data_IF_551119658505
#
_entry.id   IF_551119658505
#
_cell.length_a   1.000
_cell.length_b   1.000
_cell.length_c   1.000
_cell.angle_alpha   90.00
_cell.angle_beta   90.00
_cell.angle_gamma   90.00
#
_symmetry.space_group_name_H-M   'P 1'
#
loop_
_entity.id
_entity.type
_entity.pdbx_description
1 polymer ?
#
# COMPACT_ATOMS: atom_id res chain seq x y z
N UNK A 1 15.74 11.87 -1.18
CA UNK A 1 14.73 10.62 -0.96
C UNK A 1 14.82 9.86 -1.76
N UNK A 2 15.21 8.51 -1.09
CA UNK A 2 15.78 7.27 -1.27
C UNK A 2 14.29 6.79 -2.14
N UNK A 3 14.07 6.41 -3.67
CA UNK A 3 12.76 5.70 -4.18
C UNK A 3 13.24 4.15 -3.83
N UNK A 4 12.65 4.09 -2.79
CA UNK A 4 13.14 2.39 -2.20
C UNK A 4 12.12 1.67 -2.18
N UNK A 5 11.42 1.95 -3.27
CA UNK A 5 9.76 1.11 -3.65
C UNK A 5 9.09 1.46 -5.05
N UNK A 6 9.85 0.46 -5.78
CA UNK A 6 9.16 0.57 -7.04
C UNK A 6 7.84 -0.71 -7.20
N UNK A 7 6.99 0.31 -8.40
CA UNK A 7 5.74 -1.25 -8.12
C UNK A 7 4.63 -1.17 -7.11
N UNK A 8 3.65 -2.48 -7.05
CA UNK A 8 1.83 -1.92 -7.16
C UNK A 8 1.92 -2.52 -5.75
N UNK A 9 2.59 -1.98 -4.72
CA UNK A 9 2.69 -2.21 -3.21
C UNK A 9 3.70 -1.38 -2.31
N UNK A 10 3.72 -0.54 -3.53
CA UNK A 10 5.25 0.56 -2.67
C UNK A 10 4.57 1.14 -1.36
N UNK A 11 3.47 1.63 -0.65
CA UNK A 11 2.89 2.01 0.51
C UNK A 11 3.31 0.83 1.58
N UNK A 12 2.58 -0.46 0.95
CA UNK A 12 2.70 -1.52 2.10
C UNK A 12 4.31 -1.73 2.26
N UNK A 13 4.82 -1.77 1.48
CA UNK A 13 6.96 -1.92 1.83
C UNK A 13 7.49 -0.91 2.00
N UNK A 14 7.06 0.47 1.97
CA UNK A 14 7.51 1.46 2.75
C UNK A 14 6.98 1.24 4.53
N UNK A 15 5.78 0.37 4.79
CA UNK A 15 5.47 0.16 6.28
C UNK A 15 6.06 -1.10 6.33
N UNK A 16 6.39 -2.34 5.98
CA UNK A 16 6.77 -3.05 6.18
C UNK A 16 8.65 -3.00 6.64
N UNK A 17 9.34 -2.44 5.63
CA UNK A 17 10.58 -2.09 5.78
C UNK A 17 10.72 -0.87 7.53
N UNK A 18 9.87 0.23 7.32
CA UNK A 18 9.73 0.71 8.45
C UNK A 18 10.55 2.00 8.31
N UNK A 19 10.25 2.22 7.16
CA UNK A 19 10.50 3.69 6.35
C UNK A 19 9.95 4.70 7.75
N UNK A 20 10.77 5.46 7.42
CA UNK A 20 10.24 6.65 8.53
C UNK A 20 9.37 8.21 7.75
N UNK A 21 9.84 8.02 6.39
CA UNK A 21 9.01 8.63 5.02
C UNK A 21 7.78 7.86 4.31
N UNK A 22 6.79 8.37 3.86
CA UNK A 22 6.32 8.33 2.53
C UNK A 22 6.06 9.09 1.71
N UNK A 23 6.15 8.65 0.56
CA UNK A 23 5.88 10.03 -0.19
C UNK A 23 4.78 9.12 -1.61
N UNK A 24 4.96 10.58 -2.83
CA UNK A 24 4.36 10.24 -4.12
C UNK A 24 5.59 11.02 -4.90
N UNK A 25 6.14 10.32 -5.90
CA UNK A 25 6.46 10.88 -6.79
C UNK A 25 5.74 11.51 -8.25
N UNK A 26 5.59 11.92 -8.71
CA UNK A 26 5.61 12.59 -10.49
C UNK A 26 6.80 12.46 -11.51
N UNK A 27 6.39 11.68 -12.69
CA UNK A 27 7.87 11.15 -13.11
C UNK A 27 7.23 11.00 -14.53
N UNK A 28 8.44 11.42 -15.39
CA UNK A 28 8.03 11.41 -16.84
C UNK A 28 7.90 9.80 -17.29
N UNK A 29 7.36 9.14 -18.05
CA UNK A 29 7.07 7.81 -18.00
C UNK A 29 8.74 7.52 -19.64
N UNK A 30 8.93 6.37 -19.46
CA UNK A 30 9.80 6.02 -20.13
C UNK A 30 10.45 4.52 -20.83
N UNK A 31 11.03 3.87 -21.55
CA UNK A 31 11.07 2.48 -21.83
C UNK A 31 10.89 1.53 -20.38
N UNK A 32 10.97 2.18 -19.28
CA UNK A 32 10.71 0.96 -18.08
C UNK A 32 10.03 0.93 -16.87
N UNK A 33 9.80 0.45 -16.02
CA UNK A 33 9.00 0.38 -14.86
C UNK A 33 9.42 1.60 -14.11
N UNK A 34 8.66 2.38 -14.07
CA UNK A 34 8.47 3.70 -12.89
C UNK A 34 10.32 4.22 -12.76
N UNK A 35 10.98 4.32 -13.83
CA UNK A 35 12.26 4.34 -14.20
C UNK A 35 12.38 5.80 -14.68
N UNK A 36 11.33 6.47 -15.20
CA UNK A 36 11.32 7.65 -16.28
C UNK A 36 12.44 8.82 -15.28
N UNK A 37 12.38 10.15 -15.88
CA UNK A 37 12.72 11.01 -14.58
C UNK A 37 11.87 11.84 -13.64
N UNK A 38 12.25 12.31 -12.69
CA UNK A 38 11.71 12.93 -11.27
C UNK A 38 10.58 14.20 -12.34
N UNK A 39 9.47 14.34 -12.20
CA UNK A 39 8.96 15.59 -12.17
C UNK A 39 8.94 16.32 -10.72
N UNK A 40 8.17 16.11 -10.51
CA UNK A 40 8.03 16.55 -8.61
C UNK A 40 7.98 15.24 -7.63
N UNK A 41 8.27 15.41 -6.47
CA UNK A 41 7.90 14.98 -5.40
C UNK A 41 7.40 15.26 -4.04
N UNK A 42 6.34 14.38 -3.63
CA UNK A 42 6.21 15.15 -2.52
C UNK A 42 6.26 14.08 -0.57
N UNK A 43 6.47 14.09 0.04
CA UNK A 43 6.65 13.70 1.43
C UNK A 43 6.17 13.76 2.69
N UNK A 44 5.96 12.65 3.49
CA UNK A 44 5.02 13.33 4.78
C UNK A 44 5.80 11.97 5.48
N UNK A 45 6.06 12.32 6.71
CA UNK A 45 6.72 11.30 7.81
C UNK A 45 6.08 10.70 8.46
N UNK A 46 5.76 9.20 8.69
CA UNK A 46 5.35 7.78 9.24
C UNK A 46 5.19 7.82 10.24
N UNK A 47 3.86 7.82 10.90
CA UNK A 47 3.51 8.44 12.66
C UNK A 47 3.96 6.10 12.88
N UNK A 48 3.90 6.23 14.00
CA UNK A 48 4.03 5.18 14.37
C UNK A 48 3.42 4.12 14.21
N UNK A 49 1.90 4.40 14.43
CA UNK A 49 0.92 3.73 14.18
C UNK A 49 -0.33 4.06 12.58
N UNK A 50 0.65 4.17 11.69
CA UNK A 50 0.47 4.52 10.03
C UNK A 50 0.27 3.20 9.24
N UNK A 51 -1.07 3.08 9.12
CA UNK A 51 -1.29 1.74 8.00
C UNK A 51 -1.36 2.36 6.70
N UNK A 52 -1.82 1.03 5.62
CA UNK A 52 -1.77 1.61 4.10
C UNK A 52 -2.84 2.58 4.11
N UNK A 53 -4.07 2.28 4.97
CA UNK A 53 -5.08 3.44 4.55
C UNK A 53 -4.73 4.69 5.25
N UNK A 54 -4.58 4.51 6.33
CA UNK A 54 -4.24 6.40 7.00
C UNK A 54 -3.60 6.99 6.55
N UNK A 55 -2.24 5.98 6.30
CA UNK A 55 -1.26 7.29 5.06
C UNK A 55 -1.86 7.76 3.23
N UNK A 56 -2.51 6.53 2.64
CA UNK A 56 -3.41 6.80 1.94
C UNK A 56 -4.30 8.24 2.05
N UNK A 57 -5.22 8.24 3.16
CA UNK A 57 -5.95 8.88 2.79
C UNK A 57 -5.74 10.09 3.87
N UNK A 58 -4.99 10.63 4.52
CA UNK A 58 -4.10 11.59 5.09
C UNK A 58 -3.15 12.54 4.39
N UNK A 59 -2.60 12.16 3.13
CA UNK A 59 -1.60 12.34 3.12
C UNK A 59 -1.36 11.71 1.08
N UNK A 60 -1.42 10.42 0.92
CA UNK A 60 -0.95 10.23 -0.50
C UNK A 60 -2.23 11.02 -1.52
N UNK A 61 -3.78 10.87 -0.96
CA UNK A 61 -4.58 11.40 -2.35
C UNK A 61 -4.93 12.82 -2.19
N UNK A 62 -4.91 13.60 -1.23
CA UNK A 62 -4.78 14.70 -1.20
C UNK A 62 -3.28 15.64 -2.07
N UNK A 63 -2.41 15.27 -1.79
CA UNK A 63 -1.47 15.54 -1.91
C UNK A 63 -0.70 15.25 -3.39
N UNK A 64 -0.95 14.01 -3.78
CA UNK A 64 -1.69 13.69 -5.21
C UNK A 64 -2.12 14.19 -6.07
N UNK A 65 -3.34 14.90 -6.05
CA UNK A 65 -4.48 15.57 -6.50
C UNK A 65 -3.68 17.12 -6.61
N UNK A 66 -3.16 18.02 -5.15
CA UNK A 66 -2.20 18.83 -5.60
C UNK A 66 -1.23 18.52 -6.63
N UNK A 67 -0.53 17.59 -6.82
CA UNK A 67 0.78 17.56 -7.28
C UNK A 67 0.45 17.07 -8.64
N UNK A 68 -0.71 16.79 -9.39
CA UNK A 68 -1.13 16.49 -10.70
C UNK A 68 -1.63 17.80 -11.52
N UNK A 69 -2.02 18.99 -10.25
CA UNK A 69 -2.53 20.43 -10.70
C UNK A 69 -0.97 20.54 -11.07
N UNK A 70 -0.09 20.81 -10.24
CA UNK A 70 1.22 21.38 -10.21
C UNK A 70 1.99 20.86 -11.58
N UNK A 71 1.90 19.98 -11.72
CA UNK A 71 2.75 18.85 -12.97
C UNK A 71 2.06 19.78 -14.70
N UNK A 72 0.61 20.00 -14.56
CA UNK A 72 0.13 20.02 -15.96
C UNK A 72 0.62 21.73 -16.10
N UNK A 73 0.43 22.59 -14.75
CA UNK A 73 0.77 23.98 -14.80
C UNK A 73 2.53 24.02 -15.19
N UNK A 74 3.44 23.42 -14.96
CA UNK A 74 5.02 23.29 -15.15
C UNK A 74 4.99 23.03 -16.67
N UNK A 75 4.11 22.01 -17.11
CA UNK A 75 4.02 21.08 -18.18
C UNK A 75 3.99 22.49 -19.22
N UNK A 76 2.72 23.03 -19.05
CA UNK A 76 2.19 24.00 -19.82
C UNK A 76 3.18 25.20 -19.58
N UNK A 77 3.78 25.72 -18.73
CA UNK A 77 4.52 26.97 -18.70
C UNK A 77 5.90 26.64 -19.52
N UNK A 78 6.11 24.94 -19.61
CA UNK A 78 7.39 24.78 -20.51
C UNK A 78 8.81 24.53 -19.28
N UNK A 79 8.25 24.75 -18.09
CA UNK A 79 8.99 24.56 -16.82
C UNK A 79 9.31 23.24 -16.21
N UNK A 80 8.61 22.16 -16.84
CA UNK A 80 8.78 21.29 -16.15
C UNK A 80 10.01 20.15 -15.94
N UNK A 81 10.53 20.28 -14.95
CA UNK A 81 12.11 19.49 -14.80
C UNK A 81 12.34 18.05 -15.07
N UNK A 82 13.34 17.28 -15.71
CA UNK A 82 13.21 16.04 -15.54
C UNK A 82 14.77 15.87 -15.15
N UNK A 83 14.34 15.12 -13.73
CA UNK A 83 15.52 15.24 -12.64
C UNK A 83 15.63 13.51 -12.52
N UNK A 84 16.60 12.92 -13.70
CA UNK A 84 16.89 11.68 -13.46
C UNK A 84 17.14 10.92 -11.95
N UNK A 85 16.09 9.56 -11.98
CA UNK A 85 16.06 8.75 -10.57
C UNK A 85 17.43 8.21 -10.26
N UNK A 86 17.96 8.36 -9.03
CA UNK A 86 19.23 7.88 -8.23
C UNK A 86 18.90 6.02 -8.76
N UNK A 87 19.83 5.97 -9.71
CA UNK A 87 20.31 3.76 -9.55
C UNK A 87 20.11 3.26 -8.29
N UNK A 88 21.17 4.01 -6.95
CA UNK A 88 21.15 3.33 -6.13
C UNK A 88 19.90 3.01 -5.50
N UNK A 89 19.78 2.25 -4.74
CA UNK A 89 18.75 1.77 -3.87
C UNK A 89 17.36 1.54 -4.55
N UNK A 90 17.47 1.40 -5.71
CA UNK A 90 16.06 0.67 -6.29
C UNK A 90 15.83 -0.59 -6.42
N UNK A 91 15.08 -0.80 -5.05
CA UNK A 91 14.43 -2.14 -4.86
C UNK A 91 12.96 -2.63 -5.77
N UNK A 92 12.89 -3.98 -6.19
CA UNK A 92 11.25 -4.24 -6.46
C UNK A 92 10.65 -5.20 -5.54
N UNK A 93 9.73 -4.67 -4.74
CA UNK A 93 9.11 -5.74 -4.10
C UNK A 93 8.20 -6.88 -4.87
N UNK A 94 7.73 -7.80 -4.46
CA UNK A 94 6.66 -8.39 -4.79
C UNK A 94 5.25 -7.75 -4.79
N UNK A 95 4.67 -8.02 -5.94
CA UNK A 95 2.99 -7.68 -5.58
C UNK A 95 2.37 -8.30 -3.95
N UNK A 96 2.13 -7.96 -2.75
CA UNK A 96 1.52 -8.50 -1.82
C UNK A 96 0.52 -8.79 -2.02
N UNK A 97 -0.50 -7.96 -2.29
CA UNK A 97 -1.46 -8.31 -3.24
C UNK A 97 -2.01 -9.46 -3.35
N UNK A 98 -0.96 -9.69 -4.68
CA UNK A 98 -1.40 -11.05 -5.19
C UNK A 98 -1.15 -12.18 -5.35
N UNK A 99 -0.39 -12.21 -3.87
CA UNK A 99 0.53 -13.46 -2.80
C UNK A 99 -0.39 -13.32 -1.65
N UNK A 100 -1.03 -13.68 -1.10
CA UNK A 100 -1.51 -13.43 0.54
C UNK A 100 -0.90 -14.66 1.02
N UNK A 101 -0.16 -15.64 0.53
CA UNK A 101 1.22 -15.95 1.40
C UNK A 101 1.80 -15.70 2.14
N UNK A 102 2.39 -14.45 1.33
CA UNK A 102 3.67 -13.57 1.62
C UNK A 102 2.98 -12.41 3.14
N UNK A 103 1.95 -12.16 3.18
CA UNK A 103 1.22 -11.80 4.46
C UNK A 103 0.69 -12.85 5.50
N UNK A 104 1.50 -13.96 5.48
CA UNK A 104 1.60 -14.91 7.12
C UNK A 104 2.86 -14.60 8.12
N UNK A 105 2.18 -14.02 9.30
CA UNK A 105 3.36 -13.68 10.04
C UNK A 105 4.26 -14.79 10.47
N UNK A 106 5.74 -13.93 9.87
CA UNK A 106 7.02 -14.77 10.57
C UNK A 106 7.12 -14.11 12.36
N UNK A 107 7.01 -15.54 12.55
CA UNK A 107 7.26 -15.27 13.76
C UNK A 107 9.07 -15.06 14.73
N UNK A 108 9.79 -15.44 13.90
CA UNK A 108 11.14 -14.84 13.99
C UNK A 108 11.53 -13.02 14.29
N UNK A 109 9.88 -12.16 14.07
CA UNK A 109 10.21 -10.96 13.96
C UNK A 109 10.38 -10.31 15.34
N UNK A 110 11.12 -9.49 15.28
CA UNK A 110 11.31 -8.25 16.54
C UNK A 110 9.94 -7.98 16.89
N UNK A 111 10.01 -6.72 17.69
CA UNK A 111 8.80 -6.53 18.05
C UNK A 111 7.92 -4.98 17.56
N UNK A 112 9.25 -4.06 16.35
CA UNK A 112 9.35 -3.45 15.24
C UNK A 112 8.90 -3.97 14.04
N UNK A 113 9.76 -5.31 13.86
CA UNK A 113 9.39 -5.59 12.84
C UNK A 113 7.78 -6.52 12.49
N UNK A 114 7.96 -6.47 13.49
CA UNK A 114 6.07 -7.72 13.47
C UNK A 114 5.21 -6.58 13.38
N UNK A 115 5.33 -5.77 14.65
CA UNK A 115 4.29 -4.19 13.91
C UNK A 115 4.02 -3.53 12.81
N UNK A 116 5.41 -3.30 11.92
CA UNK A 116 5.48 -3.17 10.83
C UNK A 116 4.99 -4.04 9.93
N UNK A 117 5.40 -5.15 10.16
CA UNK A 117 4.50 -6.14 9.10
C UNK A 117 3.00 -6.03 9.22
N UNK A 118 2.63 -5.97 10.25
CA UNK A 118 0.93 -6.28 10.61
C UNK A 118 0.42 -4.59 10.04
N UNK A 119 1.19 -4.10 10.41
CA UNK A 119 0.18 -2.37 9.67
C UNK A 119 0.39 -2.32 8.10
N UNK A 120 1.56 -2.80 8.02
CA UNK A 120 1.19 -2.32 6.36
C UNK A 120 0.94 -3.60 5.53
N UNK A 121 0.11 -4.74 6.25
CA UNK A 121 -0.58 -5.53 5.24
C UNK A 121 -1.81 -5.50 6.10
N UNK A 122 -2.49 -3.93 6.80
CA UNK A 122 -3.71 -3.63 7.25
C UNK A 122 -4.51 -2.89 6.37
N UNK A 123 -5.24 -3.39 5.68
CA UNK A 123 -6.42 -4.48 5.94
C UNK A 123 -6.18 -5.32 4.99
N UNK A 124 -5.27 -5.07 3.61
CA UNK A 124 -5.21 -5.49 2.32
C UNK A 124 -3.78 -5.88 1.80
N UNK A 125 -3.39 -7.27 1.86
CA UNK A 125 -3.74 -8.57 1.93
C UNK A 125 -4.14 -8.78 3.10
N UNK A 126 -3.94 -8.31 4.71
CA UNK A 126 -4.53 -8.56 6.00
C UNK A 126 -3.25 -9.47 6.63
N UNK A 127 -2.11 -9.41 7.32
CA UNK A 127 -1.66 -10.14 8.11
C UNK A 127 -2.49 -11.27 8.84
N UNK A 128 -1.97 -12.61 8.86
CA UNK A 128 -2.91 -13.67 9.50
C UNK A 128 -1.57 -14.50 9.79
N UNK A 129 -2.16 -15.40 10.94
CA UNK A 129 -1.27 -16.64 11.63
C UNK A 129 -2.40 -17.45 11.17
N UNK A 130 -2.03 -18.66 11.76
CA UNK A 130 -2.88 -19.81 12.33
C UNK A 130 -3.04 -20.22 14.17
N UNK A 131 -4.08 -20.30 14.20
CA UNK A 131 -4.29 -20.04 15.67
C UNK A 131 -5.22 -21.65 15.61
N UNK A 132 -5.13 -22.23 16.90
CA UNK A 132 -6.24 -23.97 16.51
C UNK A 132 -6.39 -24.40 14.88
N UNK A 133 -5.66 -24.16 14.12
CA UNK A 133 -5.70 -24.90 12.64
C UNK A 133 -6.82 -23.54 12.14
N UNK A 134 -6.89 -22.93 12.50
CA UNK A 134 -7.58 -21.52 11.72
C UNK A 134 -6.95 -20.61 11.35
N UNK A 135 -7.18 -20.01 10.47
CA UNK A 135 -6.62 -18.79 9.65
C UNK A 135 -7.30 -17.39 10.16
N UNK A 136 -6.41 -17.02 11.20
CA UNK A 136 -6.87 -15.59 11.89
C UNK A 136 -5.78 -14.05 11.59
N UNK A 137 -6.75 -13.17 11.26
CA UNK A 137 -6.39 -12.44 10.55
C UNK A 137 -5.87 -11.33 11.34
N UNK A 138 -5.00 -10.30 11.46
CA UNK A 138 -4.45 -9.39 12.36
C UNK A 138 -4.87 -7.95 11.96
N UNK A 139 -5.41 -7.22 12.87
CA UNK A 139 -5.18 -5.64 12.56
C UNK A 139 -4.86 -4.53 13.26
N UNK A 140 -4.28 -3.49 13.12
CA UNK A 140 -4.50 -2.52 14.42
C UNK A 140 -3.64 -2.47 15.16
N UNK A 141 -2.30 -3.12 14.66
CA UNK A 141 -1.17 -3.39 15.65
C UNK A 141 -0.43 -2.20 16.42
N UNK A 142 -0.14 -2.33 17.72
CA UNK A 142 0.37 -1.25 18.50
C UNK A 142 1.66 -2.33 18.99
N UNK A 143 2.73 -1.65 19.06
CA UNK A 143 4.02 -2.06 20.32
C UNK A 143 3.19 -2.46 21.53
N UNK A 144 3.50 -3.23 22.46
CA UNK A 144 2.75 -3.30 23.57
C UNK A 144 3.87 -3.28 24.45
N UNK A 145 4.14 -1.75 24.96
CA UNK A 145 5.07 -1.01 26.13
C UNK A 145 5.08 -1.56 27.21
N UNK A 146 3.38 -2.23 27.91
CA UNK A 146 3.92 -2.71 29.18
C UNK A 146 4.29 -3.78 30.07
N UNK A 147 4.83 -3.93 31.32
CA UNK A 147 5.48 -4.80 30.90
C UNK A 147 5.45 -6.27 31.83
N UNK A 148 3.55 -6.29 31.95
CA UNK A 148 2.77 -7.07 32.28
C UNK A 148 1.99 -7.60 31.09
N UNK A 149 1.45 -8.65 31.25
CA UNK A 149 0.17 -9.32 29.95
C UNK A 149 -1.41 -8.23 30.62
N UNK A 150 -2.27 -8.41 29.58
CA UNK A 150 -3.49 -7.78 29.56
C UNK A 150 -3.91 -8.66 31.24
N UNK A 151 -5.04 -8.05 31.77
CA UNK A 151 -6.12 -8.76 32.93
C UNK A 151 -6.92 -9.93 32.16
N UNK A 152 -6.88 -10.94 32.28
CA UNK A 152 -7.52 -12.14 31.88
C UNK A 152 -7.37 -12.80 30.52
N UNK A 153 -5.71 -12.34 30.02
CA UNK A 153 -5.02 -12.88 28.82
C UNK A 153 -5.15 -14.41 29.20
N UNK A 154 -5.83 -15.35 28.17
CA UNK A 154 -5.84 -16.46 27.87
C UNK A 154 -4.73 -16.94 27.21
N UNK A 155 -3.76 -17.92 27.58
CA UNK A 155 -2.76 -18.91 26.84
C UNK A 155 -3.80 -19.49 25.43
N UNK A 156 -3.16 -19.60 24.29
CA UNK A 156 -3.58 -20.13 23.39
C UNK A 156 -1.95 -21.08 23.07
N UNK A 157 -1.77 -22.35 22.82
CA UNK A 157 -0.51 -22.79 22.40
C UNK A 157 -0.33 -22.78 20.54
N UNK A 158 0.68 -21.92 20.52
CA UNK A 158 1.44 -21.94 18.97
C UNK A 158 2.52 -22.39 19.07
N UNK A 159 2.67 -23.47 18.68
CA UNK A 159 4.40 -24.24 18.14
C UNK A 159 5.15 -22.56 17.99
N UNK A 160 5.05 -22.49 17.04
CA UNK A 160 5.79 -21.54 15.90
C UNK A 160 6.07 -20.16 16.15
N UNK A 161 5.19 -19.96 17.28
CA UNK A 161 5.22 -18.68 17.94
C UNK A 161 6.69 -18.32 19.45
N UNK A 162 7.33 -17.52 19.56
CA UNK A 162 8.49 -17.31 20.33
C UNK A 162 7.29 -17.79 22.08
N UNK A 163 8.14 -18.98 23.14
CA UNK A 163 7.54 -19.60 24.05
C UNK A 163 6.80 -20.26 23.63
N UNK A 164 6.06 -20.89 22.15
CA UNK A 164 5.09 -21.43 22.03
C UNK A 164 3.71 -21.13 22.18
N UNK A 165 3.09 -20.08 22.38
CA UNK A 165 2.19 -19.49 22.47
C UNK A 165 1.56 -18.36 22.67
N UNK A 166 0.57 -18.04 22.19
CA UNK A 166 -0.09 -16.42 22.36
C UNK A 166 -1.38 -16.33 23.27
N UNK A 167 -1.98 -14.99 23.65
CA UNK A 167 -2.77 -14.33 24.58
C UNK A 167 -3.58 -14.00 23.76
N UNK A 168 -4.65 -14.19 24.43
CA UNK A 168 -6.28 -13.76 23.96
C UNK A 168 -6.78 -13.05 24.93
N UNK A 169 -7.55 -11.90 24.91
CA UNK A 169 -8.22 -10.94 25.82
C UNK A 169 -9.22 -10.38 25.29
N UNK A 170 -10.29 -10.05 25.99
CA UNK A 170 -11.69 -9.10 25.19
C UNK A 170 -10.99 -8.72 24.36
N UNK A 171 -9.78 -7.62 24.35
CA UNK A 171 -10.03 -6.52 23.29
C UNK A 171 -8.83 -7.03 22.04
N UNK A 172 -7.73 -8.38 21.94
CA UNK A 172 -7.73 -8.74 20.93
C UNK A 172 -6.38 -9.65 21.37
N UNK A 173 -5.52 -9.88 20.36
CA UNK A 173 -4.42 -10.92 20.64
C UNK A 173 -3.60 -10.19 20.98
N UNK A 174 -2.52 -10.63 22.03
CA UNK A 174 -1.21 -10.29 22.29
C UNK A 174 -0.42 -11.32 21.61
N UNK A 175 0.68 -11.09 20.64
CA UNK A 175 1.66 -12.09 20.10
C UNK A 175 2.84 -11.69 20.32
N UNK A 176 3.52 -12.84 21.04
CA UNK A 176 5.05 -12.45 21.03
C UNK A 176 5.94 -12.25 20.27
N UNK A 177 7.17 -11.71 20.53
CA UNK A 177 8.36 -11.81 19.25
C UNK A 177 9.24 -12.09 19.88
N UNK A 178 10.16 -11.96 18.98
CA UNK A 178 11.34 -12.89 19.03
C UNK A 178 12.58 -12.59 19.75
N UNK A 179 12.38 -10.80 20.27
CA UNK A 179 12.92 -10.16 21.36
C UNK A 179 12.58 -10.59 22.46
N UNK A 180 11.21 -10.89 22.69
CA UNK A 180 10.95 -11.41 24.27
C UNK A 180 9.73 -10.22 24.58
N UNK A 181 9.29 -9.26 23.94
CA UNK A 181 8.37 -8.20 23.50
C UNK A 181 7.18 -9.05 22.95
N UNK A 182 6.55 -8.27 23.15
CA UNK A 182 4.62 -8.33 22.43
C UNK A 182 4.69 -7.26 21.85
N UNK A 183 3.70 -7.55 20.62
CA UNK A 183 2.72 -6.66 19.84
C UNK A 183 0.91 -6.91 19.98
N UNK A 184 0.54 -5.79 20.50
CA UNK A 184 -1.14 -6.53 20.67
C UNK A 184 -1.40 -5.80 19.18
N UNK A 185 -2.42 -6.86 18.72
CA UNK A 185 -3.72 -6.82 17.87
C UNK A 185 -4.84 -7.00 17.98
N UNK A 186 -5.91 -6.07 17.42
CA UNK A 186 -7.14 -6.74 17.00
C UNK A 186 -7.63 -7.56 15.91
N UNK A 187 -8.32 -8.71 16.96
CA UNK A 187 -9.33 -9.36 16.32
C UNK A 187 -10.35 -9.17 14.98
N UNK A 188 -10.57 -9.69 14.33
CA UNK A 188 -11.55 -9.65 13.42
C UNK A 188 -12.77 -10.69 14.14
N UNK A 189 -13.86 -9.89 14.97
CA UNK A 189 -15.09 -10.59 15.25
C UNK A 189 -15.63 -11.03 13.74
N UNK A 190 -15.59 -12.48 13.62
CA UNK A 190 -16.05 -13.20 12.15
C UNK A 190 -14.95 -13.20 11.14
N UNK A 191 -15.04 -14.45 10.59
CA UNK A 191 -14.20 -14.98 9.70
C UNK A 191 -14.80 -13.87 8.38
N UNK A 192 -13.62 -12.79 7.79
CA UNK A 192 -13.85 -11.91 6.83
C UNK A 192 -14.56 -13.30 5.37
N UNK A 193 -15.35 -13.00 5.15
CA UNK A 193 -16.24 -13.56 3.86
C UNK A 193 -15.85 -12.14 3.46
N UNK A 194 -14.92 -11.97 2.05
CA UNK A 194 -14.83 -10.77 1.42
C UNK A 194 -15.97 -10.94 0.25
N UNK A 195 -17.15 -10.42 0.91
CA UNK A 195 -18.31 -9.84 -0.34
C UNK A 195 -17.47 -8.94 -1.75
N UNK A 196 -17.21 -9.55 -3.25
CA UNK A 196 -16.20 -9.15 -3.18
C UNK A 196 -16.93 -7.53 -4.08
N UNK A 197 -17.16 -6.40 -3.43
CA UNK A 197 -16.67 -5.31 -3.98
C UNK A 197 -15.96 -5.06 -5.10
N UNK A 198 -16.50 -5.29 -6.30
CA UNK A 198 -15.72 -4.67 -7.48
C UNK A 198 -15.65 -3.61 -7.46
N UNK A 199 -15.08 -2.43 -6.46
CA UNK A 199 -14.29 -1.47 -6.69
C UNK A 199 -12.88 -1.72 -7.14
N UNK A 200 -12.79 -1.93 -8.11
CA UNK A 200 -11.26 -1.51 -8.92
C UNK A 200 -10.48 -0.40 -8.74
N UNK A 201 -9.98 -0.51 -7.00
CA UNK A 201 -9.01 0.29 -6.68
C UNK A 201 -8.03 0.41 -7.68
N UNK A 202 -8.25 1.85 -8.32
CA UNK A 202 -7.69 2.30 -9.53
C UNK A 202 -5.89 2.25 -9.13
N UNK A 203 -4.98 1.26 -9.87
CA UNK A 203 -3.47 1.30 -9.75
C UNK A 203 -3.45 2.82 -10.81
N UNK A 204 -3.44 3.91 -9.77
CA UNK A 204 -2.90 5.22 -10.10
C UNK A 204 -1.89 5.05 -10.84
N UNK A 205 -1.00 4.26 -12.06
CA UNK A 205 0.00 4.18 -12.81
C UNK A 205 -0.79 5.49 -13.65
N UNK A 206 -0.23 6.73 -13.49
CA UNK A 206 -0.23 8.20 -14.26
C UNK A 206 1.01 7.72 -15.27
N UNK A 207 0.27 7.20 -16.56
CA UNK A 207 0.88 7.08 -17.78
C UNK A 207 0.35 8.18 -18.83
N UNK A 208 -0.75 8.98 -18.22
CA UNK A 208 -1.45 9.64 -18.81
C UNK A 208 -0.87 11.10 -19.08
N UNK A 209 -0.13 11.35 -19.97
CA UNK A 209 0.55 12.92 -20.60
C UNK A 209 0.76 12.74 -21.77
N UNK A 210 1.00 11.70 -22.19
CA UNK A 210 1.52 11.40 -23.70
C UNK A 210 0.38 11.52 -24.70
N UNK A 211 -0.79 11.59 -24.38
CA UNK A 211 -1.99 11.30 -25.49
C UNK A 211 -2.89 12.73 -25.35
N UNK A 212 -2.77 13.48 -24.91
CA UNK A 212 -2.97 15.14 -24.74
C UNK A 212 -1.74 16.54 -25.24
N UNK A 213 -0.68 15.32 -25.74
CA UNK A 213 0.28 16.67 -25.95
C UNK A 213 0.87 16.35 -27.25
N UNK A 214 0.88 14.86 -28.27
CA UNK A 214 0.94 15.05 -29.61
C UNK A 214 -0.68 15.48 -30.47
N UNK A 215 -0.84 16.83 -30.30
CA UNK A 215 -1.94 17.44 -31.31
C UNK A 215 -0.94 18.37 -32.15
N UNK A 216 -0.21 17.57 -32.95
CA UNK A 216 0.65 17.96 -34.22
C UNK A 216 0.16 17.74 -35.24
N UNK A 217 -0.98 17.05 -35.20
CA UNK A 217 -1.89 15.58 -36.49
C UNK A 217 -3.32 15.47 -36.60
N UNK A 218 -3.80 16.81 -35.62
CA UNK A 218 -5.37 16.16 -35.46
C UNK A 218 -5.90 17.73 -35.77
N UNK A 219 -5.69 18.45 -36.96
CA UNK A 219 -6.41 20.05 -37.25
C UNK A 219 -6.87 19.10 -38.63
N UNK A 220 -7.26 18.12 -39.51
CA UNK A 220 -7.57 17.84 -40.47
C UNK A 220 -8.92 17.05 -40.18
N UNK A 221 -9.20 16.65 -39.12
CA UNK A 221 -10.96 15.74 -39.27
C UNK A 221 -11.92 16.48 -38.60
N UNK A 222 -12.07 17.23 -38.17
CA UNK A 222 -13.09 17.89 -37.53
C UNK A 222 -14.04 19.09 -38.24
N UNK A 223 -13.76 18.86 -39.91
CA UNK A 223 -14.60 19.74 -40.81
C UNK A 223 -14.60 19.30 -41.80
N UNK A 224 -15.53 17.53 -41.51
CA UNK A 224 -16.33 17.64 -42.71
C UNK A 224 -17.67 16.15 -42.33
N UNK A 225 -18.94 17.70 -42.05
CA UNK A 225 -20.00 16.70 -42.50
C UNK A 225 -20.92 15.59 -42.06
N UNK A 226 -21.75 15.49 -41.39
CA UNK A 226 -23.26 15.16 -41.58
C UNK A 226 -23.69 13.86 -40.41
N UNK A 227 -24.63 13.66 -39.92
CA UNK A 227 -25.33 12.14 -39.28
C UNK A 227 -25.94 11.38 -39.69
N UNK A 228 -25.85 10.47 -39.48
CA UNK A 228 -26.54 9.43 -39.66
C UNK A 228 -26.52 8.09 -38.38
N UNK A 229 -27.99 7.75 -38.54
CA UNK A 229 -28.74 6.62 -37.03
C UNK A 229 -28.07 5.68 -37.95
N UNK A 230 -28.31 4.43 -36.71
CA UNK A 230 -28.38 3.38 -36.55
C UNK A 230 -28.63 2.28 -35.45
N UNK A 231 -29.66 2.53 -34.96
CA UNK A 231 -30.60 1.18 -34.34
C UNK A 231 -29.74 -0.04 -33.61
N UNK A 232 -30.59 -0.34 -32.34
CA UNK A 232 -30.32 -1.52 -31.60
C UNK A 232 -30.53 -3.26 -32.86
N UNK A 233 -30.24 -3.99 -32.04
CA UNK A 233 -30.43 -5.46 -31.75
C UNK A 233 -29.22 -6.39 -30.99
N UNK A 234 -29.64 -7.11 -30.46
CA UNK A 234 -29.18 -8.53 -30.30
C UNK A 234 -28.45 -8.67 -28.90
N UNK A 235 -29.58 -8.69 -28.03
CA UNK A 235 -29.73 -10.06 -26.96
C UNK A 235 -30.65 -10.81 -27.31
N UNK A 236 -30.72 -12.02 -27.38
CA UNK A 236 -30.71 -13.34 -27.36
C UNK A 236 -30.28 -13.91 -26.83
#
# INVERSE_FOLDING_TARGET
MHSNCRGASAINWTLICGDENAGLTVFWPDSGLDTGPILLQKSTKVAENDTVTSIYTRFLYPAGIEAMVEAVELIAAGKAPRIPQPEEGASYEPHITTKPILAQLDWNKNQSQMHNFIRGNDAIPGAWVILNGKKVMLFSSKRYKKKSLPRNAKEIAVMEAPGGKVYVHPYGLLLPTSDGKFVSSLLSRSVYSPKRSTHKMTKILFQCLQLFFDSSHLTSYLTSSSPFLLEEELFH
#
